data_IF_611614695239
#
_entry.id   IF_611614695239
#
_cell.length_a   1.000
_cell.length_b   1.000
_cell.length_c   1.000
_cell.angle_alpha   90.00
_cell.angle_beta   90.00
_cell.angle_gamma   90.00
#
_symmetry.space_group_name_H-M   'P 1'
#
loop_
_entity.id
_entity.type
_entity.pdbx_description
1 polymer ?
#
# COMPACT_ATOMS: atom_id res chain seq x y z
N UNK A 1 1.52 2.39 -2.68
CA UNK A 1 1.12 1.09 -2.06
C UNK A 1 2.35 0.38 -2.10
N UNK A 2 3.18 -0.54 -1.41
CA UNK A 2 4.14 -1.62 -1.92
C UNK A 2 3.85 -2.45 -2.24
N UNK A 3 3.04 -3.33 -1.30
CA UNK A 3 2.30 -4.99 -2.08
C UNK A 3 1.50 -4.49 -3.46
N UNK A 4 1.01 -3.74 -3.83
CA UNK A 4 0.33 -3.18 -5.12
C UNK A 4 1.03 -2.94 -6.15
N UNK A 5 2.32 -2.15 -5.70
CA UNK A 5 2.97 -2.00 -6.76
C UNK A 5 4.14 -3.29 -7.23
N UNK A 6 4.07 -4.04 -6.38
CA UNK A 6 5.07 -4.82 -6.95
C UNK A 6 4.35 -6.49 -7.69
N UNK A 7 2.92 -5.68 -7.02
CA UNK A 7 2.00 -6.62 -8.17
C UNK A 7 1.79 -6.42 -9.18
N UNK A 8 1.24 -5.14 -9.53
CA UNK A 8 1.57 -4.41 -10.76
C UNK A 8 1.98 -4.56 -11.33
N UNK A 9 3.74 -4.60 -10.95
CA UNK A 9 4.81 -4.00 -11.93
C UNK A 9 5.38 -5.70 -12.44
N UNK A 10 5.12 -7.07 -11.64
CA UNK A 10 5.07 -8.12 -11.72
C UNK A 10 3.99 -8.39 -12.73
N UNK A 11 3.32 -7.83 -13.40
CA UNK A 11 1.99 -7.96 -14.27
C UNK A 11 2.64 -6.92 -15.43
N UNK A 12 3.21 -6.10 -15.30
CA UNK A 12 2.87 -5.02 -16.45
C UNK A 12 4.47 -4.78 -16.96
N UNK A 13 5.29 -4.44 -16.13
CA UNK A 13 6.77 -4.33 -16.06
C UNK A 13 7.61 -5.19 -15.37
N UNK A 14 7.91 -6.92 -15.60
CA UNK A 14 8.47 -7.63 -14.70
C UNK A 14 10.15 -6.95 -14.44
N UNK A 15 10.52 -6.49 -15.52
CA UNK A 15 12.00 -5.54 -16.03
C UNK A 15 12.16 -5.25 -14.85
N UNK A 16 11.55 -4.08 -14.88
CA UNK A 16 11.50 -2.79 -13.74
C UNK A 16 11.39 -3.07 -12.59
N UNK A 17 10.74 -4.23 -11.83
CA UNK A 17 10.46 -4.71 -10.65
C UNK A 17 11.19 -4.34 -9.64
N UNK A 18 12.36 -4.73 -9.60
CA UNK A 18 13.67 -4.25 -8.28
C UNK A 18 13.55 -2.85 -8.79
N UNK A 19 13.97 -2.22 -9.42
CA UNK A 19 13.74 -0.40 -9.09
C UNK A 19 12.53 0.02 -8.36
N UNK A 20 11.56 -0.36 -9.17
CA UNK A 20 9.88 0.08 -8.59
C UNK A 20 9.94 -0.34 -7.38
N UNK A 21 10.09 -1.48 -6.98
CA UNK A 21 10.23 -1.99 -5.07
C UNK A 21 11.22 -1.09 -4.32
N UNK A 22 12.61 -1.09 -5.06
CA UNK A 22 13.21 -0.36 -3.79
C UNK A 22 13.09 1.30 -3.84
N UNK A 23 12.32 1.59 -4.93
CA UNK A 23 12.05 3.44 -4.86
C UNK A 23 10.72 3.35 -4.05
N UNK A 24 9.64 2.55 -4.45
CA UNK A 24 8.26 2.15 -3.44
C UNK A 24 8.84 2.13 -1.89
N UNK A 25 9.23 1.20 -1.44
CA UNK A 25 9.87 1.32 0.13
C UNK A 25 10.89 2.46 0.68
N UNK A 26 11.56 2.68 -0.23
CA UNK A 26 12.48 4.08 0.10
C UNK A 26 11.65 5.52 0.35
N UNK A 27 10.66 5.81 -0.49
CA UNK A 27 10.23 6.79 -0.81
C UNK A 27 8.90 6.77 0.99
N UNK A 28 8.71 5.49 0.75
CA UNK A 28 7.02 5.32 1.56
C UNK A 28 8.47 5.77 3.18
N UNK A 29 9.61 5.25 3.18
CA UNK A 29 10.43 6.10 4.67
C UNK A 29 10.25 7.27 4.75
N UNK A 30 10.77 7.54 3.12
CA UNK A 30 10.87 9.58 3.37
C UNK A 30 9.84 10.62 3.67
N UNK A 31 8.52 9.87 3.39
CA UNK A 31 7.11 10.83 3.83
C UNK A 31 7.49 11.78 4.71
N UNK A 32 8.18 11.34 5.94
CA UNK A 32 7.98 12.50 7.28
C UNK A 32 8.94 13.55 6.33
N UNK A 33 10.27 13.51 5.48
CA UNK A 33 10.76 14.57 4.98
C UNK A 33 10.33 15.21 4.06
N UNK A 34 9.31 14.53 2.90
CA UNK A 34 8.82 14.72 1.83
C UNK A 34 6.98 15.80 2.73
N UNK A 35 6.51 14.88 2.82
CA UNK A 35 5.44 15.51 3.79
C UNK A 35 5.03 16.97 4.33
N UNK A 36 5.97 17.27 5.33
CA UNK A 36 5.51 18.41 5.97
C UNK A 36 6.35 19.68 5.61
N UNK A 37 7.11 19.86 4.38
CA UNK A 37 7.92 20.90 4.25
C UNK A 37 6.28 20.90 2.96
N UNK A 38 5.53 20.39 2.40
CA UNK A 38 4.30 20.40 1.49
C UNK A 38 3.22 21.43 2.16
N UNK A 39 2.82 20.31 3.57
CA UNK A 39 1.92 21.28 4.25
C UNK A 39 2.09 22.17 4.86
N UNK A 40 3.36 22.93 4.95
CA UNK A 40 3.67 24.19 5.36
C UNK A 40 3.92 25.17 4.07
N UNK A 41 3.73 24.36 2.87
CA UNK A 41 3.50 25.03 1.60
C UNK A 41 2.54 26.15 1.22
N UNK A 42 1.20 24.70 1.53
CA UNK A 42 0.32 24.76 1.30
C UNK A 42 -0.81 25.19 2.25
N UNK A 43 -1.29 24.59 2.98
CA UNK A 43 -2.40 24.95 4.34
C UNK A 43 -1.67 26.52 4.96
N UNK A 44 -3.03 26.82 5.74
CA UNK A 44 -3.37 28.12 6.47
C UNK A 44 -2.71 27.71 8.14
N UNK A 45 -2.07 28.68 8.66
CA UNK A 45 -2.48 28.18 9.80
C UNK A 45 -3.91 28.15 10.84
N UNK A 46 -4.44 28.76 10.42
CA UNK A 46 -6.09 28.73 10.45
C UNK A 46 -6.66 27.33 10.47
N UNK A 47 -6.28 26.80 8.99
CA UNK A 47 -6.47 25.57 9.25
C UNK A 47 -6.20 24.46 9.43
N UNK A 48 -4.42 24.56 9.63
CA UNK A 48 -4.42 23.73 10.84
C UNK A 48 -4.27 23.65 12.27
N UNK A 49 -5.53 24.86 12.88
CA UNK A 49 -6.14 24.65 14.15
C UNK A 49 -7.45 24.26 14.18
N UNK A 50 -7.99 23.62 13.17
CA UNK A 50 -9.35 23.26 13.26
C UNK A 50 -9.29 22.16 14.24
N UNK A 51 -10.05 22.04 15.06
CA UNK A 51 -10.66 21.12 15.67
C UNK A 51 -11.61 20.14 14.89
N UNK A 52 -10.54 18.39 14.99
CA UNK A 52 -11.76 17.53 14.49
C UNK A 52 -12.26 16.79 15.56
N UNK A 53 -13.46 16.67 15.16
CA UNK A 53 -14.35 16.00 16.06
C UNK A 53 -13.91 14.43 15.94
N UNK A 54 -14.52 14.42 16.86
CA UNK A 54 -14.49 12.31 17.77
C UNK A 54 -15.17 11.72 16.61
N UNK A 55 -14.91 10.48 16.43
CA UNK A 55 -14.54 9.58 15.10
C UNK A 55 -16.50 9.06 16.22
N UNK A 56 -17.04 8.27 14.65
CA UNK A 56 -18.09 8.01 15.00
C UNK A 56 -18.15 6.76 15.92
N UNK A 57 -18.98 6.48 16.85
CA UNK A 57 -19.29 4.57 17.33
C UNK A 57 -19.60 3.69 16.15
N UNK A 58 -18.78 3.20 15.33
CA UNK A 58 -19.06 2.56 14.63
C UNK A 58 -19.90 1.25 14.90
N UNK A 59 -20.61 0.35 15.11
CA UNK A 59 -20.92 -0.49 15.40
C UNK A 59 -20.31 -2.06 14.91
N UNK A 60 -20.44 -2.64 15.28
CA UNK A 60 -19.69 -4.07 15.11
C UNK A 60 -20.16 -4.76 13.97
N UNK A 61 -21.57 -4.77 13.35
CA UNK A 61 -22.22 -5.10 11.90
C UNK A 61 -21.49 -4.07 11.13
N UNK A 62 -21.76 -3.44 11.40
CA UNK A 62 -21.03 -2.29 10.34
C UNK A 62 -19.63 -2.68 10.07
N UNK A 63 -18.71 -2.82 10.95
CA UNK A 63 -17.69 -3.20 10.67
C UNK A 63 -17.51 -4.51 9.77
N UNK A 64 -18.28 -5.58 10.24
CA UNK A 64 -18.37 -6.76 9.33
C UNK A 64 -18.81 -6.91 8.03
N UNK A 65 -19.53 -6.05 7.86
CA UNK A 65 -20.30 -5.69 6.45
C UNK A 65 -19.33 -5.21 5.30
N UNK A 66 -18.56 -4.08 5.95
CA UNK A 66 -17.60 -3.66 5.34
C UNK A 66 -16.97 -3.89 3.89
N UNK A 67 -16.28 -5.02 4.64
CA UNK A 67 -15.50 -5.48 3.35
C UNK A 67 -16.42 -6.67 2.66
N UNK A 68 -17.62 -6.79 2.81
CA UNK A 68 -18.44 -7.74 2.07
C UNK A 68 -19.19 -6.80 0.99
N UNK A 69 -19.64 -5.47 1.04
CA UNK A 69 -20.28 -4.39 0.16
C UNK A 69 -18.92 -3.83 -0.39
N UNK A 70 -17.81 -3.32 0.57
CA UNK A 70 -16.41 -3.22 -0.55
C UNK A 70 -16.22 -4.14 -1.71
N UNK A 71 -16.20 -5.56 -1.57
CA UNK A 71 -16.03 -7.02 -2.58
C UNK A 71 -17.08 -6.73 -3.38
N UNK A 72 -18.26 -6.64 -3.46
CA UNK A 72 -19.28 -6.68 -4.08
C UNK A 72 -19.32 -5.73 -4.72
N UNK A 73 -18.97 -4.65 -4.48
CA UNK A 73 -18.96 -2.99 -5.63
C UNK A 73 -18.35 -3.18 -6.26
N UNK A 74 -16.73 -3.59 -5.98
CA UNK A 74 -15.18 -4.15 -6.87
C UNK A 74 -16.03 -5.18 -7.83
N UNK A 75 -16.45 -6.36 -7.59
CA UNK A 75 -16.40 -7.12 -8.41
C UNK A 75 -17.95 -6.93 -9.18
N UNK A 76 -18.64 -5.90 -8.93
CA UNK A 76 -19.52 -5.40 -10.37
C UNK A 76 -19.29 -3.89 -10.91
N UNK A 77 -18.56 -3.49 -10.10
CA UNK A 77 -17.28 -2.18 -11.17
C UNK A 77 -16.48 -1.91 -11.56
N UNK A 78 -15.37 -3.15 -10.90
CA UNK A 78 -14.06 -2.60 -11.76
C UNK A 78 -13.83 -4.53 -11.62
N UNK A 79 -13.60 -5.33 -11.63
CA UNK A 79 -13.38 -6.56 -11.63
C UNK A 79 -11.58 -6.96 -11.56
N UNK A 80 -11.03 -6.33 -12.62
CA UNK A 80 -9.62 -6.16 -12.89
C UNK A 80 -8.74 -6.44 -10.89
N UNK A 81 -9.22 -5.60 -10.23
CA UNK A 81 -8.60 -5.05 -8.87
C UNK A 81 -9.87 -5.76 -7.71
N UNK A 82 -10.44 -6.88 -8.80
CA UNK A 82 -10.91 -8.10 -7.14
C UNK A 82 -10.04 -9.02 -7.12
N UNK A 83 -8.60 -9.41 -7.18
CA UNK A 83 -7.95 -10.42 -6.54
C UNK A 83 -7.07 -9.69 -5.64
N UNK A 84 -7.22 -8.21 -5.54
CA UNK A 84 -5.94 -7.29 -4.68
C UNK A 84 -7.46 -6.93 -2.91
N UNK A 85 -8.07 -6.28 -4.32
CA UNK A 85 -9.24 -5.88 -3.14
C UNK A 85 -9.90 -7.10 -2.44
N UNK A 86 -9.91 -8.38 -2.95
CA UNK A 86 -10.39 -9.44 -2.44
C UNK A 86 -9.62 -10.15 -1.44
N UNK A 87 -8.69 -10.04 -1.33
CA UNK A 87 -7.28 -10.92 -0.83
C UNK A 87 -7.59 -9.51 1.07
N UNK A 88 -7.31 -8.41 0.51
CA UNK A 88 -7.54 -7.24 1.21
C UNK A 88 -8.93 -7.54 2.04
N UNK A 89 -10.15 -7.40 1.46
CA UNK A 89 -11.39 -7.58 2.33
C UNK A 89 -11.58 -9.49 2.94
N UNK A 90 -10.74 -10.27 2.78
CA UNK A 90 -10.54 -11.59 3.52
C UNK A 90 -9.84 -11.08 4.69
N UNK A 91 -8.47 -10.91 4.56
CA UNK A 91 -7.86 -10.11 5.89
C UNK A 91 -9.02 -9.37 6.78
N UNK A 92 -9.33 -8.24 6.00
CA UNK A 92 -10.54 -7.47 7.03
C UNK A 92 -11.23 -8.21 7.71
N UNK A 93 -11.82 -9.13 6.95
CA UNK A 93 -13.48 -10.03 7.22
C UNK A 93 -12.57 -10.82 8.43
N UNK A 94 -11.20 -11.24 8.43
CA UNK A 94 -10.80 -12.12 9.17
C UNK A 94 -10.82 -11.42 11.12
N UNK A 95 -10.35 -10.20 10.60
CA UNK A 95 -9.79 -9.64 12.04
C UNK A 95 -11.48 -9.18 12.14
N UNK A 96 -12.45 -8.80 11.31
CA UNK A 96 -13.21 -8.29 12.25
C UNK A 96 -14.33 -9.38 12.33
N UNK A 97 -14.38 -10.70 12.01
CA UNK A 97 -15.59 -11.44 12.08
C UNK A 97 -15.63 -12.08 13.57
N UNK A 98 -13.81 -11.82 14.47
CA UNK A 98 -13.44 -12.71 15.99
C UNK A 98 -13.88 -13.91 16.30
N UNK A 99 -14.52 -14.31 14.72
CA UNK A 99 -14.88 -16.24 15.07
C UNK A 99 -13.05 -17.03 14.69
N UNK A 100 -12.46 -16.71 13.97
CA UNK A 100 -11.28 -16.65 14.10
C UNK A 100 -10.11 -16.25 14.14
N UNK A 101 -9.97 -16.34 15.30
CA UNK A 101 -8.61 -15.41 16.07
C UNK A 101 -7.48 -15.82 15.81
N UNK A 102 -7.24 -17.63 15.52
CA UNK A 102 -6.06 -18.22 15.66
C UNK A 102 -6.09 -18.10 13.89
N UNK A 103 -6.60 -17.75 13.08
CA UNK A 103 -6.63 -17.73 11.66
C UNK A 103 -6.13 -15.91 11.33
N UNK A 104 -6.47 -15.14 12.29
CA UNK A 104 -6.28 -13.25 11.70
C UNK A 104 -4.79 -13.21 12.77
N UNK A 105 -4.59 -14.18 13.68
CA UNK A 105 -3.22 -14.03 14.33
C UNK A 105 -2.42 -14.82 13.50
N UNK A 106 -2.68 -15.91 12.78
CA UNK A 106 -1.23 -16.49 12.02
C UNK A 106 -1.20 -15.70 10.85
N UNK A 107 -2.29 -14.97 10.27
CA UNK A 107 -1.98 -14.39 9.04
C UNK A 107 -1.08 -12.72 9.38
N UNK A 108 -1.37 -12.19 10.68
CA UNK A 108 -0.89 -11.08 10.63
C UNK A 108 0.80 -10.90 11.18
N UNK A 109 1.15 -12.03 12.11
CA UNK A 109 2.46 -12.11 12.35
C UNK A 109 2.75 -13.76 11.59
N UNK A 110 2.93 -14.81 11.50
CA UNK A 110 3.33 -15.83 10.86
C UNK A 110 3.56 -15.82 9.87
N UNK A 111 2.38 -15.73 8.92
CA UNK A 111 2.35 -16.17 7.52
C UNK A 111 2.88 -14.70 7.36
N UNK A 112 2.37 -13.44 7.81
CA UNK A 112 3.02 -12.34 6.55
C UNK A 112 4.46 -12.30 7.23
N UNK A 113 5.74 -12.94 8.09
CA UNK A 113 7.04 -12.86 8.56
C UNK A 113 7.64 -13.85 7.17
N UNK A 114 6.70 -14.45 7.18
CA UNK A 114 7.07 -16.33 6.39
C UNK A 114 7.44 -15.47 4.85
N UNK A 115 5.79 -15.08 4.08
CA UNK A 115 5.78 -14.67 3.04
C UNK A 115 6.85 -13.53 2.69
N UNK A 116 7.04 -12.48 3.30
CA UNK A 116 7.86 -10.88 3.13
C UNK A 116 8.92 -11.34 3.00
N UNK A 117 9.84 -12.34 3.58
CA UNK A 117 10.72 -12.84 3.53
C UNK A 117 11.21 -13.27 2.12
N UNK A 118 10.18 -14.27 1.80
CA UNK A 118 10.32 -14.86 0.29
C UNK A 118 10.33 -13.54 -0.56
N UNK A 119 9.25 -12.65 -0.73
CA UNK A 119 8.92 -11.54 -1.42
C UNK A 119 10.46 -10.47 -0.96
N UNK A 120 10.98 -10.84 -0.27
CA UNK A 120 12.07 -9.31 -0.07
C UNK A 120 13.38 -10.11 -1.14
N UNK A 121 13.49 -11.56 -1.00
CA UNK A 121 14.32 -12.42 -1.79
C UNK A 121 14.26 -12.46 -3.32
N UNK A 122 13.10 -12.43 -3.00
CA UNK A 122 12.64 -12.67 -4.94
C UNK A 122 12.37 -11.20 -5.54
N UNK A 123 12.29 -10.02 -5.04
CA UNK A 123 12.40 -8.77 -5.66
C UNK A 123 13.95 -8.51 -5.49
N UNK A 124 14.74 -8.84 -4.58
CA UNK A 124 16.33 -8.48 -4.44
C UNK A 124 17.03 -9.44 -5.53
N UNK A 125 16.47 -10.44 -5.85
CA UNK A 125 16.74 -11.37 -7.18
C UNK A 125 16.48 -10.99 -8.39
N UNK A 126 16.11 -9.68 -8.66
CA UNK A 126 15.39 -8.75 -9.72
C UNK A 126 16.51 -7.59 -9.78
N UNK A 127 17.12 -7.84 -8.74
CA UNK A 127 18.36 -6.39 -8.61
C UNK A 127 19.68 -7.10 -9.27
N UNK A 128 19.75 -7.03 -10.20
CA UNK A 128 20.84 -7.44 -11.21
C UNK A 128 21.55 -6.27 -11.88
N UNK A 129 22.51 -6.18 -11.99
CA UNK A 129 23.03 -4.77 -12.10
C UNK A 129 22.63 -4.64 -14.06
N UNK A 130 22.40 -5.01 -14.37
CA UNK A 130 21.74 -4.97 -15.94
C UNK A 130 20.86 -4.46 -15.88
N UNK A 131 19.88 -4.82 -14.84
CA UNK A 131 18.25 -4.37 -15.24
C UNK A 131 17.98 -3.38 -14.39
N UNK A 132 19.25 -3.02 -12.77
CA UNK A 132 18.74 -2.04 -11.76
C UNK A 132 20.21 -0.40 -12.74
N UNK A 133 21.10 -0.64 -12.95
CA UNK A 133 21.78 0.13 -13.50
C UNK A 133 21.39 0.78 -15.05
N UNK A 134 20.37 1.06 -15.45
CA UNK A 134 19.33 1.27 -16.45
C UNK A 134 18.96 2.87 -16.41
N UNK A 135 19.21 3.45 -17.30
CA UNK A 135 18.76 5.23 -17.48
C UNK A 135 17.18 4.92 -16.87
N UNK A 136 16.55 4.20 -17.28
CA UNK A 136 15.20 4.13 -16.72
C UNK A 136 14.86 3.90 -15.20
N UNK A 137 15.81 3.53 -14.52
CA UNK A 137 15.67 3.23 -13.12
C UNK A 137 16.29 4.62 -12.19
N UNK A 138 16.98 5.96 -12.72
CA UNK A 138 16.69 7.28 -12.52
C UNK A 138 15.78 8.30 -12.59
N UNK A 139 14.75 7.53 -13.75
CA UNK A 139 13.53 7.77 -14.03
C UNK A 139 12.24 7.59 -13.27
N UNK A 140 13.08 6.40 -12.46
CA UNK A 140 11.87 5.71 -11.83
C UNK A 140 11.98 6.86 -10.46
N UNK A 141 12.96 7.05 -10.18
CA UNK A 141 13.79 7.74 -8.47
C UNK A 141 13.15 9.03 -8.38
N UNK A 142 13.20 9.75 -9.73
CA UNK A 142 12.88 11.25 -9.89
C UNK A 142 11.44 11.23 -9.90
N UNK A 143 10.98 10.52 -10.74
CA UNK A 143 9.52 10.32 -10.76
C UNK A 143 9.04 9.94 -9.43
N UNK A 144 9.00 8.93 -8.45
CA UNK A 144 8.88 8.33 -7.28
C UNK A 144 8.74 10.04 -6.54
N UNK A 145 9.54 10.59 -6.03
CA UNK A 145 9.93 11.96 -5.48
C UNK A 145 8.60 13.13 -5.62
N UNK A 146 8.43 13.15 -7.15
CA UNK A 146 7.45 13.60 -7.52
C UNK A 146 5.84 13.23 -7.50
N UNK A 147 5.80 12.40 -7.50
CA UNK A 147 4.51 11.10 -7.12
C UNK A 147 4.08 11.59 -5.89
N UNK A 148 4.93 11.62 -5.02
CA UNK A 148 4.68 12.35 -3.68
C UNK A 148 4.20 13.52 -3.42
N UNK A 149 5.20 14.11 -3.96
CA UNK A 149 4.74 15.54 -3.95
C UNK A 149 3.65 15.84 -4.25
N UNK A 150 3.15 15.10 -5.53
CA UNK A 150 1.65 15.76 -5.85
C UNK A 150 0.65 14.75 -5.16
N UNK A 151 0.95 13.98 -5.05
CA UNK A 151 0.18 13.10 -4.03
C UNK A 151 -0.30 13.50 -2.52
N UNK A 152 0.72 14.48 -2.14
CA UNK A 152 0.06 15.49 -1.03
C UNK A 152 0.08 16.91 -1.05
N UNK A 153 0.30 17.56 -1.99
CA UNK A 153 -0.18 18.95 -2.65
C UNK A 153 -1.54 18.70 -2.97
#
# INVERSE_FOLDING_TARGET
DGPTAIYLSGKLAPELLGAIAVAAYSYMALVPLIQPPIMKALTTETERKIRMVQLRTVSKREKILFPVVLLLLVALLLPDAAPLLGMFCFGNLMRESGVVERLSDTVQNGLINIVTIFLGLSVGAKLVADKFLQPQTLGILLLGVIAFGIGTA
#
